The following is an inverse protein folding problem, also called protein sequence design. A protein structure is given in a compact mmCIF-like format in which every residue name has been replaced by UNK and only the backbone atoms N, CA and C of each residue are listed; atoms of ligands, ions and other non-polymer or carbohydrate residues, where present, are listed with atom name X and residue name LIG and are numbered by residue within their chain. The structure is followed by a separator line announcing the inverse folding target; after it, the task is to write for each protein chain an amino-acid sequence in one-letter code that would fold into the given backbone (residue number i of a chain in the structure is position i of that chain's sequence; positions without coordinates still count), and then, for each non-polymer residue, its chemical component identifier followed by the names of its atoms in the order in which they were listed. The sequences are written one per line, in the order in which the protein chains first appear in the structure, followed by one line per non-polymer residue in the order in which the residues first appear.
data_IF_355644330420
#
_entry.id   IF_355644330420
#
_cell.length_a   1.000
_cell.length_b   1.000
_cell.length_c   1.000
_cell.angle_alpha   90.00
_cell.angle_beta   90.00
_cell.angle_gamma   90.00
#
_symmetry.space_group_name_H-M   'P 1'
#
loop_
_entity.id
_entity.type
_entity.pdbx_description
1 polymer ?
#
# COMPACT_ATOMS: atom_id res chain seq x y z
N UNK A 1 23.23 -21.59 34.89
CA UNK A 1 22.32 -21.11 34.86
C UNK A 1 21.52 -20.68 33.80
N UNK A 2 20.66 -20.65 33.07
CA UNK A 2 19.62 -20.05 32.45
C UNK A 2 18.65 -19.06 32.96
N UNK A 3 18.72 -17.95 32.76
CA UNK A 3 18.35 -16.82 32.95
C UNK A 3 16.97 -16.63 33.00
N UNK A 4 15.74 -17.15 33.88
CA UNK A 4 14.15 -17.32 33.94
C UNK A 4 14.22 -16.27 33.12
N UNK A 5 13.57 -16.11 32.09
CA UNK A 5 13.21 -15.40 31.25
C UNK A 5 11.47 -14.87 31.77
N UNK A 6 11.19 -13.56 32.01
CA UNK A 6 9.73 -13.43 32.22
C UNK A 6 9.24 -12.74 31.15
N UNK A 7 8.06 -13.03 31.17
CA UNK A 7 7.11 -12.72 30.45
C UNK A 7 6.77 -11.31 29.95
N UNK A 8 6.81 -10.58 28.80
CA UNK A 8 6.09 -9.33 28.46
C UNK A 8 4.78 -9.12 29.31
N UNK A 9 4.64 -8.44 29.55
CA UNK A 9 3.35 -7.73 30.38
C UNK A 9 2.20 -7.41 29.53
N UNK A 10 2.47 -7.04 28.23
CA UNK A 10 1.89 -6.92 27.15
C UNK A 10 2.80 -6.47 25.62
N UNK A 11 2.26 -6.59 24.62
CA UNK A 11 2.56 -6.14 23.33
C UNK A 11 1.79 -5.33 22.24
N UNK A 12 2.89 -4.49 22.04
CA UNK A 12 2.46 -3.54 21.05
C UNK A 12 2.42 -4.06 19.50
N UNK A 13 1.44 -4.23 18.61
CA UNK A 13 1.84 -5.30 17.17
C UNK A 13 1.36 -4.26 16.51
N UNK A 14 2.38 -4.01 15.38
CA UNK A 14 2.05 -3.23 14.09
C UNK A 14 0.96 -4.31 13.04
N UNK A 15 0.31 -3.71 11.98
CA UNK A 15 -0.44 -4.20 10.94
C UNK A 15 0.40 -4.60 9.73
N UNK A 16 0.99 -3.38 8.97
CA UNK A 16 1.34 -3.62 8.06
C UNK A 16 2.70 -4.39 7.46
N UNK A 17 2.94 -5.93 6.88
CA UNK A 17 4.09 -6.05 6.55
C UNK A 17 4.48 -7.33 8.47
N UNK A 18 3.33 -7.02 9.35
CA UNK A 18 3.20 -7.13 10.47
C UNK A 18 2.35 -8.38 10.90
N UNK A 19 1.51 -8.13 10.55
CA UNK A 19 0.18 -9.16 10.79
C UNK A 19 -0.32 -9.33 9.07
N UNK A 20 -0.45 -8.24 8.40
CA UNK A 20 -0.81 -8.47 7.12
C UNK A 20 -0.16 -8.09 5.96
N UNK A 21 0.01 -8.97 4.87
CA UNK A 21 1.14 -8.33 3.83
C UNK A 21 0.46 -6.90 2.93
N UNK A 22 1.35 -6.00 3.18
CA UNK A 22 1.07 -4.83 2.56
C UNK A 22 2.14 -4.27 1.46
N UNK A 23 2.89 -4.25 1.82
CA UNK A 23 4.04 -3.30 0.87
C UNK A 23 4.21 -4.19 -0.59
N UNK A 24 4.12 -5.36 -0.13
CA UNK A 24 4.23 -6.66 -1.47
C UNK A 24 3.55 -6.49 -2.46
N UNK A 25 2.11 -6.12 -1.87
CA UNK A 25 1.42 -6.08 -2.70
C UNK A 25 1.12 -4.90 -3.70
N UNK A 26 2.17 -3.64 -3.33
CA UNK A 26 1.79 -2.45 -4.15
C UNK A 26 1.91 -2.77 -5.37
N UNK A 27 3.35 -3.49 -5.99
CA UNK A 27 3.91 -3.49 -7.58
C UNK A 27 2.64 -4.12 -8.11
N UNK A 28 2.16 -5.77 -8.32
CA UNK A 28 1.19 -6.69 -8.67
C UNK A 28 -0.09 -5.69 -8.65
N UNK A 29 -0.68 -4.78 -7.87
CA UNK A 29 -2.14 -4.29 -7.90
C UNK A 29 -1.72 -3.17 -8.85
N UNK A 30 -0.95 -2.29 -8.97
CA UNK A 30 -0.66 -1.38 -9.89
C UNK A 30 -0.94 -2.29 -11.52
N UNK A 31 0.09 -3.52 -11.75
CA UNK A 31 0.03 -4.08 -12.94
C UNK A 31 -1.18 -4.45 -13.27
N UNK A 32 -2.05 -5.25 -12.63
CA UNK A 32 -3.33 -5.62 -12.76
C UNK A 32 -4.31 -4.27 -13.32
N UNK A 33 -4.40 -3.27 -12.51
CA UNK A 33 -5.12 -1.92 -12.68
C UNK A 33 -4.22 -1.43 -14.02
N UNK A 34 -3.26 -0.97 -14.60
CA UNK A 34 -2.78 -0.59 -15.63
C UNK A 34 -2.76 -1.93 -16.60
N UNK A 35 -2.75 -3.00 -16.49
CA UNK A 35 -3.18 -3.74 -17.42
C UNK A 35 -5.43 -4.13 -17.66
N UNK A 36 -6.08 -3.88 -16.95
CA UNK A 36 -7.31 -3.82 -17.12
C UNK A 36 -8.10 -1.88 -17.51
N UNK A 37 -6.84 -1.05 -17.66
CA UNK A 37 -6.99 0.11 -18.48
C UNK A 37 -5.44 0.61 -19.76
N UNK A 38 -5.37 -0.97 -19.87
CA UNK A 38 -4.42 -0.95 -21.14
C UNK A 38 -5.70 0.24 -22.72
N UNK A 39 -6.53 -0.23 -22.79
CA UNK A 39 -7.65 0.66 -23.63
C UNK A 39 -7.43 2.26 -23.59
N UNK A 40 -7.49 2.64 -22.61
CA UNK A 40 -7.53 3.98 -22.25
C UNK A 40 -5.93 4.72 -22.39
N UNK A 41 -5.00 4.45 -22.13
CA UNK A 41 -4.06 4.82 -22.79
C UNK A 41 -3.13 4.44 -23.93
N UNK A 42 -3.75 3.95 -24.52
CA UNK A 42 -3.23 3.39 -26.22
C UNK A 42 -3.06 4.60 -27.23
N UNK A 43 -1.97 4.47 -27.71
CA UNK A 43 -1.16 3.65 -27.96
C UNK A 43 0.00 3.52 -27.10
N UNK A 44 0.12 3.78 -25.70
CA UNK A 44 1.27 3.94 -24.96
C UNK A 44 1.09 2.34 -24.59
N UNK A 45 2.36 1.56 -24.47
CA UNK A 45 2.41 0.06 -24.11
C UNK A 45 2.46 -0.09 -22.54
N UNK A 46 1.49 -1.37 -21.69
CA UNK A 46 1.34 -0.80 -20.57
C UNK A 46 2.65 -1.04 -19.51
N UNK A 47 3.67 -1.41 -19.96
CA UNK A 47 4.93 -1.36 -19.22
C UNK A 47 5.27 -0.10 -19.22
N UNK A 48 5.69 0.47 -20.41
CA UNK A 48 6.22 2.17 -20.37
C UNK A 48 5.30 2.63 -19.89
N UNK A 49 4.01 3.19 -19.40
CA UNK A 49 3.20 3.35 -18.39
C UNK A 49 3.77 3.44 -17.31
N UNK A 50 3.44 2.39 -16.25
CA UNK A 50 4.07 1.15 -15.59
C UNK A 50 5.32 2.07 -14.86
N UNK A 51 6.32 1.97 -16.03
CA UNK A 51 7.58 2.60 -15.26
C UNK A 51 7.26 3.56 -15.25
N UNK A 52 7.03 4.61 -15.49
CA UNK A 52 6.50 6.28 -15.34
C UNK A 52 6.06 6.29 -14.35
N UNK A 53 4.68 5.70 -13.96
CA UNK A 53 4.03 5.54 -12.82
C UNK A 53 4.68 5.46 -11.41
N UNK A 54 5.72 4.64 -11.55
CA UNK A 54 6.53 4.07 -10.36
C UNK A 54 7.50 5.40 -10.19
N UNK A 55 8.36 5.55 -11.51
CA UNK A 55 9.57 6.80 -11.05
C UNK A 55 8.55 7.86 -10.54
N UNK A 56 7.62 8.72 -10.93
CA UNK A 56 6.77 9.66 -10.39
C UNK A 56 6.43 9.48 -8.95
N UNK A 57 5.80 8.00 -8.58
CA UNK A 57 5.97 7.21 -7.34
C UNK A 57 7.02 7.52 -6.18
N UNK A 58 8.60 6.89 -6.50
CA UNK A 58 9.49 7.09 -5.98
C UNK A 58 9.98 8.72 -5.64
N UNK A 59 9.63 9.35 -6.75
CA UNK A 59 10.22 10.61 -6.18
C UNK A 59 9.12 11.48 -5.42
N UNK A 60 7.86 11.19 -5.70
CA UNK A 60 7.21 11.82 -4.72
C UNK A 60 6.96 11.23 -2.99
N UNK A 61 7.17 10.19 -3.23
CA UNK A 61 7.50 9.76 -2.08
C UNK A 61 9.33 9.80 -1.30
N UNK A 62 10.06 10.29 -2.01
CA UNK A 62 11.61 10.84 -1.69
C UNK A 62 11.19 12.39 -0.97
N UNK A 63 10.12 12.89 -1.15
CA UNK A 63 10.30 14.24 -0.93
C UNK A 63 9.37 14.19 0.97
N UNK A 64 10.54 14.35 1.83
CA UNK A 64 9.65 14.83 3.58
C UNK A 64 8.36 15.34 3.41
N UNK A 65 7.88 16.51 2.84
CA UNK A 65 6.69 17.16 2.78
C UNK A 65 5.64 16.31 2.47
N UNK A 66 6.09 15.94 0.74
CA UNK A 66 4.95 14.98 0.30
C UNK A 66 4.59 13.50 1.07
N UNK A 67 5.41 13.30 1.67
CA UNK A 67 5.57 11.81 2.28
C UNK A 67 4.52 12.47 3.47
N UNK A 68 4.91 13.37 4.57
CA UNK A 68 3.60 13.76 5.03
C UNK A 68 1.98 14.15 4.76
N UNK A 69 2.45 14.72 4.03
CA UNK A 69 0.54 15.46 3.23
C UNK A 69 0.51 13.96 2.33
N UNK A 70 1.20 12.83 1.72
CA UNK A 70 0.43 12.47 1.16
C UNK A 70 -0.26 11.24 1.83
N UNK A 71 0.34 10.87 3.17
CA UNK A 71 -0.18 9.77 4.23
C UNK A 71 -1.62 10.31 4.50
N UNK A 72 -1.93 11.49 4.75
CA UNK A 72 -3.36 12.11 5.17
C UNK A 72 -4.34 11.84 3.65
N UNK A 73 -3.92 11.98 2.36
CA UNK A 73 -4.31 12.04 1.77
C UNK A 73 -4.19 11.29 0.12
N UNK A 74 -4.14 9.90 0.74
CA UNK A 74 -3.36 8.74 -0.53
C UNK A 74 -3.79 8.65 -1.71
N UNK A 75 -5.60 8.77 -2.09
CA UNK A 75 -6.13 9.01 -3.34
C UNK A 75 -5.35 10.34 -3.81
N UNK A 76 -5.00 11.49 -3.49
CA UNK A 76 -4.63 12.54 -3.90
C UNK A 76 -3.12 11.83 -4.67
N UNK A 77 -2.25 11.55 -3.90
CA UNK A 77 -1.20 10.74 -3.92
C UNK A 77 -1.03 10.25 -5.13
N UNK A 78 -1.67 9.17 -5.31
CA UNK A 78 -1.66 8.07 -6.63
C UNK A 78 -1.96 8.62 -7.61
N UNK A 79 -3.67 9.39 -7.68
CA UNK A 79 -3.60 10.62 -8.25
C UNK A 79 -2.43 11.23 -9.25
N UNK A 80 -2.04 12.13 -8.04
CA UNK A 80 -0.16 12.50 -9.26
C UNK A 80 0.37 12.01 -9.64
N UNK A 81 0.86 10.55 -9.36
CA UNK A 81 1.71 9.81 -10.31
C UNK A 81 1.06 9.75 -11.32
N UNK A 82 -0.42 9.06 -11.58
CA UNK A 82 -0.55 8.84 -12.58
C UNK A 82 -1.00 9.51 -13.86
N UNK A 83 -1.04 10.82 -12.93
CA UNK A 83 -1.12 12.19 -13.86
C UNK A 83 0.25 12.56 -14.52
N UNK A 84 0.64 12.38 -13.76
CA UNK A 84 2.15 12.34 -14.04
C UNK A 84 3.01 11.43 -14.88
N UNK A 85 2.74 10.08 -14.81
CA UNK A 85 2.95 8.73 -15.94
C UNK A 85 2.29 9.57 -17.29
N UNK A 86 0.83 10.03 -17.19
CA UNK A 86 0.41 10.48 -18.76
C UNK A 86 1.17 11.62 -19.61
N UNK A 87 1.93 12.42 -18.55
CA UNK A 87 2.68 13.55 -18.75
C UNK A 87 3.78 13.12 -19.66
N UNK A 88 4.34 12.29 -18.99
CA UNK A 88 5.71 11.24 -19.38
C UNK A 88 5.58 10.83 -20.79
N UNK A 89 4.25 10.08 -20.68
CA UNK A 89 4.15 9.15 -22.16
C UNK A 89 3.64 9.97 -23.16
N UNK A 90 3.29 11.48 -22.57
CA UNK A 90 2.45 12.44 -23.91
C UNK A 90 0.84 12.19 -24.29
N UNK A 91 0.48 11.67 -22.94
CA UNK A 91 -1.32 11.41 -23.36
C UNK A 91 -1.77 12.70 -22.59
N UNK A 92 -2.51 13.13 -22.91
CA UNK A 92 -3.45 14.07 -22.43
C UNK A 92 -3.86 14.37 -21.07
N UNK A 93 -3.58 15.00 -20.28
CA UNK A 93 -3.79 15.18 -18.49
C UNK A 93 -5.46 14.85 -18.41
N UNK A 94 -5.78 13.62 -17.57
CA UNK A 94 -6.91 13.57 -17.09
C UNK A 94 -7.37 13.39 -16.28
N UNK A 95 -7.29 14.41 -14.80
CA UNK A 95 -7.12 14.28 -13.28
C UNK A 95 -8.73 13.08 -13.15
N UNK A 96 -9.62 13.45 -13.62
CA UNK A 96 -10.76 12.62 -12.93
C UNK A 96 -10.25 11.29 -13.16
N UNK A 97 -10.07 10.83 -14.52
CA UNK A 97 -9.66 9.44 -14.96
C UNK A 97 -8.61 9.21 -14.43
N UNK A 98 -7.20 9.69 -13.47
CA UNK A 98 -6.48 9.59 -13.06
C UNK A 98 -7.17 9.07 -11.97
N UNK A 99 -7.69 9.67 -10.81
CA UNK A 99 -8.34 9.29 -9.50
C UNK A 99 -9.25 8.06 -9.42
N UNK A 100 -10.19 7.83 -10.44
CA UNK A 100 -10.49 6.63 -10.95
C UNK A 100 -9.29 5.12 -10.85
N UNK A 101 -8.27 5.70 -11.80
CA UNK A 101 -7.38 4.57 -11.78
C UNK A 101 -6.54 4.57 -10.56
N UNK A 102 -6.24 5.64 -9.55
CA UNK A 102 -5.85 5.40 -8.25
C UNK A 102 -6.99 4.98 -7.17
N UNK A 103 -7.84 5.02 -7.17
CA UNK A 103 -9.07 4.05 -6.37
C UNK A 103 -9.73 2.93 -6.81
N UNK A 104 -9.28 2.56 -8.13
CA UNK A 104 -9.07 1.07 -8.51
C UNK A 104 -8.11 0.42 -7.92
N UNK A 105 -6.95 1.02 -7.64
CA UNK A 105 -5.67 0.56 -6.93
C UNK A 105 -5.97 0.24 -5.95
N UNK A 106 -5.96 1.28 -5.10
CA UNK A 106 -6.74 1.57 -3.99
C UNK A 106 -7.41 -0.05 -3.83
N UNK A 107 -8.52 -0.52 -4.29
CA UNK A 107 -9.45 -1.78 -4.14
C UNK A 107 -8.82 -2.77 -4.41
N UNK A 108 -8.20 -2.43 -5.63
CA UNK A 108 -7.49 -4.47 -5.36
C UNK A 108 -6.41 -4.59 -4.64
N UNK A 109 -5.96 -3.29 -4.79
CA UNK A 109 -4.90 -3.72 -3.38
C UNK A 109 -5.39 -4.40 -1.84
N UNK A 110 -6.66 -3.74 -1.99
CA UNK A 110 -6.97 -4.20 -0.46
C UNK A 110 -7.81 -5.62 -0.29
N UNK A 111 -8.81 -6.02 -1.30
CA UNK A 111 -8.64 -7.02 -1.56
C UNK A 111 -8.11 -8.30 -2.11
N UNK A 112 -6.72 -7.64 -2.32
CA UNK A 112 -5.33 -8.74 -2.10
C UNK A 112 -4.61 -9.26 -0.93
N UNK A 113 -4.81 -8.05 0.30
CA UNK A 113 -4.66 -7.99 1.63
C UNK A 113 -4.79 -9.70 2.24
N UNK A 114 -3.49 -10.23 2.75
CA UNK A 114 -4.01 -11.26 2.93
C UNK A 114 -3.04 -11.61 4.73
N UNK A 115 -2.87 -12.46 5.56
CA UNK A 115 -2.14 -12.43 6.79
C UNK A 115 -0.61 -13.22 6.53
N UNK A 116 0.14 -12.64 7.49
CA UNK A 116 1.76 -12.90 7.39
C UNK A 116 1.86 -14.12 7.70
N UNK A 117 2.47 -15.50 6.96
CA UNK A 117 2.68 -16.50 7.31
C UNK A 117 3.02 -16.71 9.03
N UNK A 118 2.15 -17.52 9.47
CA UNK A 118 2.09 -17.89 11.51
C UNK A 118 1.81 -16.34 11.76
N UNK A 119 1.27 -15.60 11.55
CA UNK A 119 1.01 -14.48 12.27
C UNK A 119 -0.50 -14.49 12.80
N UNK A 120 -1.68 -15.18 12.41
CA UNK A 120 -2.58 -15.33 12.91
C UNK A 120 -2.47 -16.29 13.96
N UNK A 121 -1.78 -17.46 13.96
CA UNK A 121 -1.45 -18.67 14.99
C UNK A 121 -0.43 -18.30 15.88
N UNK A 122 0.27 -17.00 15.99
CA UNK A 122 1.27 -16.38 16.89
C UNK A 122 0.04 -15.41 17.76
N UNK A 123 -0.51 -14.99 17.56
CA UNK A 123 -1.84 -13.90 18.23
C UNK A 123 -2.48 -14.68 19.16
N UNK A 124 -2.75 -16.02 17.94
CA UNK A 124 -3.85 -16.84 18.70
C UNK A 124 -2.76 -17.73 20.16
N UNK A 125 -1.95 -17.65 20.11
CA UNK A 125 -0.62 -18.35 21.32
C UNK A 125 -0.38 -17.13 22.13
N UNK A 126 -0.24 -15.96 21.55
CA UNK A 126 0.21 -15.38 22.66
C UNK A 126 -1.12 -14.55 23.28
N UNK A 127 -2.57 -14.83 23.17
CA UNK A 127 -3.90 -14.48 23.71
C UNK A 127 -3.87 -16.04 24.73
N UNK A 128 -3.44 -16.92 24.03
CA UNK A 128 -4.06 -18.28 25.14
C UNK A 128 -2.64 -18.11 26.11
N UNK A 129 -1.43 -17.79 26.23
CA UNK A 129 -0.50 -17.13 27.30
C UNK A 129 -1.46 -15.87 28.47
N UNK A 130 -2.40 -15.71 28.11
CA UNK A 130 -3.05 -13.87 29.04
C UNK A 130 -1.98 -13.03 28.62
N UNK A 131 -1.29 -12.99 27.48
CA UNK A 131 -0.39 -11.78 26.84
C UNK A 131 -1.36 -10.79 26.43
N UNK A 132 -1.38 -9.19 26.96
CA UNK A 132 -2.45 -8.61 26.24
C UNK A 132 -1.82 -8.07 24.87
N UNK A 133 -2.57 -7.85 23.96
CA UNK A 133 -2.11 -7.39 22.64
C UNK A 133 -2.62 -6.57 22.29
N UNK A 134 -1.91 -5.21 21.50
CA UNK A 134 -2.55 -3.96 21.32
C UNK A 134 -2.17 -3.48 19.87
N UNK A 135 -3.28 -2.92 19.05
CA UNK A 135 -2.79 -2.68 17.44
C UNK A 135 -2.43 -1.47 17.68
N UNK A 136 -0.90 -0.68 16.80
CA UNK A 136 -1.05 -0.04 16.83
C UNK A 136 -0.72 -0.06 15.15
N UNK A 137 -1.19 0.99 14.77
CA UNK A 137 -1.00 1.03 12.90
C UNK A 137 -1.24 2.99 12.59
N UNK A 138 -0.14 2.92 11.60
CA UNK A 138 -0.63 4.42 11.20
C UNK A 138 -1.62 4.37 10.04
N UNK A 139 -2.35 3.39 9.62
CA UNK A 139 -3.65 3.71 9.00
C UNK A 139 -4.96 3.52 9.66
N UNK A 140 -6.40 4.27 8.74
CA UNK A 140 -7.27 4.67 9.85
C UNK A 140 -8.03 3.46 10.06
N UNK A 141 -8.90 3.64 11.14
CA UNK A 141 -9.84 2.63 11.76
C UNK A 141 -10.77 2.46 10.89
N UNK A 142 -11.37 2.74 9.89
CA UNK A 142 -12.07 2.83 8.80
C UNK A 142 -11.66 1.94 7.73
N UNK A 143 -10.47 1.28 7.98
CA UNK A 143 -9.67 0.32 6.98
C UNK A 143 -8.90 1.17 6.39
N UNK A 144 -8.06 0.21 5.79
CA UNK A 144 -6.95 0.57 4.43
C UNK A 144 -7.45 0.97 3.21
#
# INVERSE_FOLDING_TARGET
MQGRQIPPKGLLVDLDDTILVFEPLSAPSWEQVIAEVQSHIAPVEPERFYHHLLDAATLYWSDAKRHQTGRLNPDAARTSFVVEAMTRVGLPRDEAWALTVARRFAQVRTEAIYPVPGALETLRQLNQYGIPLILVTNGDAQGQ
#
